data_IF_231433831475
#
_entry.id   IF_231433831475
#
_cell.length_a   1.000
_cell.length_b   1.000
_cell.length_c   1.000
_cell.angle_alpha   90.00
_cell.angle_beta   90.00
_cell.angle_gamma   90.00
#
_symmetry.space_group_name_H-M   'P 1'
#
loop_
_entity.id
_entity.type
_entity.pdbx_description
1 polymer ?
#
# COMPACT_ATOMS: atom_id res chain seq x y z
N UNK A 1 37.01 -34.19 15.11
CA UNK A 1 37.06 -33.65 16.42
C UNK A 1 36.16 -32.50 16.13
N UNK A 2 36.35 -31.65 15.61
CA UNK A 2 35.47 -30.39 14.76
C UNK A 2 33.90 -30.23 15.52
N UNK A 3 33.52 -31.40 14.66
CA UNK A 3 32.28 -31.02 14.20
C UNK A 3 31.54 -31.79 15.69
N UNK A 4 31.84 -32.37 16.98
CA UNK A 4 31.16 -32.63 17.45
C UNK A 4 31.46 -31.22 18.76
N UNK A 5 32.52 -30.39 18.71
CA UNK A 5 32.58 -29.37 19.53
C UNK A 5 31.46 -28.08 18.89
N UNK A 6 31.56 -28.02 17.66
CA UNK A 6 30.77 -27.15 17.07
C UNK A 6 29.12 -27.74 17.23
N UNK A 7 28.95 -28.76 17.15
CA UNK A 7 27.80 -29.02 17.76
C UNK A 7 27.03 -29.09 19.20
N UNK A 8 28.18 -29.21 20.14
CA UNK A 8 27.66 -28.35 21.31
C UNK A 8 27.42 -27.23 21.43
N UNK A 9 29.08 -26.80 20.99
CA UNK A 9 28.47 -25.14 20.93
C UNK A 9 27.40 -24.36 20.47
N UNK A 10 26.81 -24.79 19.19
CA UNK A 10 25.52 -24.73 18.86
C UNK A 10 24.25 -24.66 19.87
N UNK A 11 24.26 -26.10 20.01
CA UNK A 11 23.25 -26.66 21.27
C UNK A 11 22.69 -25.75 22.19
N UNK A 12 24.27 -25.14 22.95
CA UNK A 12 24.32 -24.65 23.90
C UNK A 12 23.80 -22.94 23.63
N UNK A 13 24.11 -22.96 22.25
CA UNK A 13 23.26 -21.05 22.01
C UNK A 13 21.65 -21.23 21.59
N UNK A 14 21.51 -22.64 21.33
CA UNK A 14 19.98 -22.44 21.13
C UNK A 14 19.15 -22.83 22.56
N UNK A 15 20.51 -23.64 23.61
CA UNK A 15 19.35 -23.38 24.52
C UNK A 15 19.13 -22.84 25.84
N UNK A 16 20.13 -21.44 25.44
CA UNK A 16 20.23 -20.00 25.86
C UNK A 16 18.95 -19.46 25.24
N UNK A 17 19.03 -19.17 24.03
CA UNK A 17 17.89 -18.71 23.52
C UNK A 17 16.49 -19.27 23.72
N UNK A 18 16.34 -20.85 23.49
CA UNK A 18 15.08 -21.52 24.19
C UNK A 18 15.12 -22.45 25.37
N UNK A 19 15.10 -21.57 26.08
CA UNK A 19 15.44 -22.85 27.72
C UNK A 19 14.38 -23.61 27.97
N UNK A 20 13.50 -23.35 27.59
CA UNK A 20 12.17 -24.84 27.64
C UNK A 20 11.39 -25.08 26.34
N UNK A 21 10.77 -26.31 26.28
CA UNK A 21 9.59 -26.47 25.29
C UNK A 21 8.29 -25.09 25.28
N UNK A 22 8.27 -24.63 26.23
CA UNK A 22 7.33 -23.63 26.21
C UNK A 22 7.92 -22.52 25.25
N UNK A 23 9.11 -22.68 25.69
CA UNK A 23 9.76 -21.17 24.93
C UNK A 23 10.05 -21.26 23.00
N UNK A 24 9.72 -22.77 22.75
CA UNK A 24 9.81 -23.06 21.30
C UNK A 24 8.83 -23.13 21.31
N UNK A 25 7.66 -23.86 21.57
CA UNK A 25 6.49 -23.82 20.87
C UNK A 25 5.73 -22.03 20.64
N UNK A 26 5.97 -21.55 21.81
CA UNK A 26 5.95 -19.94 21.50
C UNK A 26 6.55 -19.29 20.18
N UNK A 27 7.71 -19.54 20.09
CA UNK A 27 8.40 -18.87 18.77
C UNK A 27 7.98 -20.12 17.67
N UNK A 28 7.66 -20.82 17.56
CA UNK A 28 7.12 -22.33 16.59
C UNK A 28 5.78 -21.36 15.82
N UNK A 29 4.90 -20.84 16.99
CA UNK A 29 3.81 -20.34 16.83
C UNK A 29 3.93 -18.83 15.91
N UNK A 30 4.71 -18.14 16.60
CA UNK A 30 5.36 -17.11 16.06
C UNK A 30 5.86 -17.29 14.32
N UNK A 31 6.69 -18.01 14.55
CA UNK A 31 7.35 -18.40 12.75
C UNK A 31 6.26 -18.51 11.89
N UNK A 32 5.26 -19.29 12.15
CA UNK A 32 4.03 -19.88 11.80
C UNK A 32 3.32 -18.87 11.28
N UNK A 33 3.04 -18.15 12.25
CA UNK A 33 1.95 -16.62 11.97
C UNK A 33 2.87 -15.42 11.10
N UNK A 34 4.26 -15.27 10.83
CA UNK A 34 5.09 -14.89 9.95
C UNK A 34 4.54 -15.78 8.72
N UNK A 35 4.84 -16.81 8.40
CA UNK A 35 4.67 -17.53 7.43
C UNK A 35 3.22 -17.39 6.35
N UNK A 36 2.04 -17.24 7.24
CA UNK A 36 0.81 -16.39 6.80
C UNK A 36 0.59 -15.36 6.31
N UNK A 37 1.61 -14.66 6.98
CA UNK A 37 1.55 -13.20 6.85
C UNK A 37 1.98 -13.11 5.70
N UNK A 38 0.60 -11.97 4.52
CA UNK A 38 0.91 -11.81 3.08
C UNK A 38 2.06 -11.18 2.68
N UNK A 39 2.87 -11.36 1.59
CA UNK A 39 4.04 -11.36 1.01
C UNK A 39 3.46 -10.28 0.25
N UNK A 40 4.32 -9.23 -0.27
CA UNK A 40 4.58 -8.46 -1.06
C UNK A 40 4.96 -8.95 -2.40
N UNK A 41 4.90 -8.39 -3.50
CA UNK A 41 5.64 -8.86 -4.94
C UNK A 41 6.72 -8.80 -4.77
N UNK A 42 7.56 -9.89 -5.24
CA UNK A 42 9.02 -9.82 -5.11
C UNK A 42 9.92 -9.69 -6.91
N UNK A 43 10.59 -8.59 -7.28
CA UNK A 43 10.72 -8.63 -9.03
C UNK A 43 12.31 -9.29 -8.83
N UNK A 44 12.54 -9.87 -9.40
CA UNK A 44 13.98 -10.37 -9.90
C UNK A 44 14.51 -9.56 -11.25
N UNK A 45 15.55 -8.96 -10.76
CA UNK A 45 16.15 -8.42 -12.33
C UNK A 45 18.02 -8.44 -11.94
N UNK A 46 17.82 -9.31 -13.81
CA UNK A 46 19.46 -9.48 -14.18
C UNK A 46 20.59 -8.27 -14.67
N UNK A 47 20.05 -7.57 -15.23
CA UNK A 47 20.59 -6.54 -16.01
C UNK A 47 20.04 -5.22 -16.40
N UNK A 48 20.72 -4.29 -16.14
CA UNK A 48 20.10 -2.90 -16.12
C UNK A 48 20.56 -2.38 -17.59
N UNK A 49 21.67 -2.76 -17.97
CA UNK A 49 22.51 -1.87 -18.85
C UNK A 49 22.65 -0.36 -19.12
N UNK A 50 22.85 0.35 -17.72
CA UNK A 50 22.30 1.44 -17.52
C UNK A 50 20.89 2.37 -17.73
N UNK A 51 20.38 1.48 -18.05
CA UNK A 51 18.60 2.12 -18.50
C UNK A 51 17.75 2.39 -17.01
N UNK A 52 18.19 3.50 -16.32
CA UNK A 52 18.21 3.75 -15.18
C UNK A 52 16.40 4.45 -15.52
N UNK A 53 15.98 5.01 -16.16
CA UNK A 53 14.74 5.50 -16.71
C UNK A 53 13.84 4.44 -16.50
N UNK A 54 14.02 3.43 -17.33
CA UNK A 54 13.44 1.86 -17.71
C UNK A 54 13.06 1.12 -16.69
N UNK A 55 14.49 1.44 -15.52
CA UNK A 55 14.48 0.46 -14.19
C UNK A 55 13.58 1.68 -13.19
N UNK A 56 13.58 2.59 -12.80
CA UNK A 56 12.71 3.52 -12.38
C UNK A 56 11.08 3.41 -12.65
N UNK A 57 10.81 3.43 -13.91
CA UNK A 57 9.45 2.65 -14.74
C UNK A 57 8.69 1.46 -14.32
N UNK A 58 9.89 0.32 -13.78
CA UNK A 58 9.54 -0.69 -13.94
C UNK A 58 9.34 -1.01 -12.06
N UNK A 59 9.93 -0.21 -11.14
CA UNK A 59 9.77 0.04 -9.84
C UNK A 59 8.41 0.63 -9.47
N UNK A 60 8.11 1.45 -10.17
CA UNK A 60 6.95 2.38 -10.24
C UNK A 60 5.73 1.48 -10.39
N UNK A 61 6.01 1.29 -11.55
CA UNK A 61 5.17 0.40 -12.06
C UNK A 61 4.77 -0.98 -11.17
N UNK A 62 5.44 -1.88 -10.76
CA UNK A 62 5.70 -2.85 -10.18
C UNK A 62 5.11 -3.93 -11.21
N UNK A 63 3.82 -4.71 -10.52
CA UNK A 63 2.79 -5.88 -11.39
C UNK A 63 1.71 -5.19 -12.22
N UNK A 64 2.00 -3.94 -12.47
CA UNK A 64 0.72 -3.58 -12.60
C UNK A 64 -0.89 -3.24 -11.75
N UNK A 65 -0.48 -3.57 -10.54
CA UNK A 65 -1.91 -4.19 -9.75
C UNK A 65 -3.14 -2.70 -9.67
N UNK A 66 -2.33 -1.71 -9.75
CA UNK A 66 -2.90 -0.49 -9.05
C UNK A 66 -4.17 -0.15 -10.06
N UNK A 67 -3.49 -0.28 -11.27
CA UNK A 67 -4.61 -0.10 -12.51
C UNK A 67 -6.24 -0.84 -12.55
N UNK A 68 -6.19 -2.24 -11.79
CA UNK A 68 -6.82 -3.11 -11.54
C UNK A 68 -7.62 -2.92 -10.94
N UNK A 69 -6.68 -2.43 -9.49
CA UNK A 69 -7.52 -2.14 -8.22
C UNK A 69 -8.36 -0.79 -8.54
N UNK A 70 -7.76 0.33 -9.55
CA UNK A 70 -9.07 1.83 -9.71
C UNK A 70 -10.13 1.55 -10.58
N UNK A 71 -9.89 0.33 -11.34
CA UNK A 71 -10.73 -0.28 -11.93
C UNK A 71 -12.04 -1.34 -11.18
N UNK A 72 -11.23 -2.04 -10.32
CA UNK A 72 -12.01 -3.19 -8.96
C UNK A 72 -12.92 -2.18 -7.98
N UNK A 73 -12.68 -0.86 -7.58
CA UNK A 73 -12.90 0.14 -6.55
C UNK A 73 -13.81 1.51 -7.06
N UNK A 74 -13.68 1.22 -8.62
CA UNK A 74 -14.36 2.44 -9.29
C UNK A 74 -15.34 1.82 -10.69
N UNK A 75 -15.13 0.43 -10.98
CA UNK A 75 -16.18 0.07 -11.88
C UNK A 75 -16.45 1.23 -12.83
N UNK A 76 -17.73 1.43 -13.16
CA UNK A 76 -18.08 2.06 -14.03
C UNK A 76 -18.19 4.23 -13.51
N UNK A 77 -17.98 3.95 -12.31
CA UNK A 77 -18.41 5.47 -11.57
C UNK A 77 -17.65 6.75 -11.64
N UNK A 78 -16.26 6.65 -12.35
CA UNK A 78 -15.76 6.88 -13.31
C UNK A 78 -14.91 6.86 -14.08
N UNK A 79 -15.01 8.00 -15.10
CA UNK A 79 -14.65 7.87 -17.11
C UNK A 79 -13.28 7.25 -16.83
N UNK A 80 -12.98 6.51 -18.00
CA UNK A 80 -11.64 5.55 -18.36
C UNK A 80 -10.95 6.83 -17.98
N UNK A 81 -10.84 8.36 -19.02
CA UNK A 81 -10.04 8.99 -18.59
C UNK A 81 -9.18 9.58 -17.17
N UNK A 82 -10.49 9.53 -16.28
CA UNK A 82 -10.23 10.23 -14.81
C UNK A 82 -9.38 8.92 -14.49
N UNK A 83 -9.80 7.51 -14.65
CA UNK A 83 -8.92 6.70 -14.33
C UNK A 83 -7.47 6.23 -14.78
N UNK A 84 -7.10 6.98 -16.19
CA UNK A 84 -5.51 7.26 -16.61
C UNK A 84 -4.88 7.96 -15.55
N UNK A 85 -5.44 9.34 -15.30
CA UNK A 85 -5.27 10.33 -14.38
C UNK A 85 -5.03 10.25 -13.23
N UNK A 86 -5.57 9.10 -12.75
CA UNK A 86 -5.45 8.56 -11.11
C UNK A 86 -4.69 7.58 -11.37
N UNK A 87 -4.56 7.30 -12.26
CA UNK A 87 -3.09 5.81 -12.01
C UNK A 87 -1.86 6.59 -12.22
N UNK A 88 -2.11 8.16 -13.54
CA UNK A 88 -1.11 8.67 -13.61
C UNK A 88 -0.46 9.35 -12.28
N UNK A 89 -1.12 9.96 -11.97
CA UNK A 89 -1.14 10.45 -10.54
C UNK A 89 -0.41 9.72 -9.44
N UNK A 90 -0.73 8.50 -9.24
CA UNK A 90 -0.18 7.28 -8.25
C UNK A 90 1.64 6.72 -8.71
N UNK A 91 1.77 6.81 -10.22
CA UNK A 91 3.04 5.94 -10.69
C UNK A 91 3.81 7.70 -10.39
N UNK A 92 3.43 8.36 -10.99
CA UNK A 92 4.47 9.59 -11.33
C UNK A 92 3.97 11.03 -10.58
N UNK A 93 3.85 11.21 -9.22
CA UNK A 93 3.04 12.22 -8.55
C UNK A 93 3.37 13.22 -8.86
N UNK A 94 5.08 13.65 -8.83
CA UNK A 94 5.20 15.15 -9.60
C UNK A 94 5.24 15.70 -10.67
N UNK A 95 5.14 14.33 -11.26
CA UNK A 95 5.45 14.64 -12.90
C UNK A 95 3.42 15.35 -12.99
N UNK A 96 2.32 14.75 -12.38
CA UNK A 96 1.90 15.02 -12.67
C UNK A 96 1.09 16.27 -12.13
N UNK A 97 1.64 16.33 -10.78
CA UNK A 97 1.11 17.72 -10.12
C UNK A 97 1.86 19.00 -11.03
N UNK A 98 2.62 19.01 -11.28
CA UNK A 98 3.63 20.03 -12.62
C UNK A 98 2.77 20.08 -13.40
N UNK A 99 2.01 19.32 -14.36
CA UNK A 99 1.47 18.92 -15.65
C UNK A 99 0.45 19.76 -15.15
N UNK A 100 -0.55 19.63 -14.42
CA UNK A 100 -1.90 20.37 -13.70
C UNK A 100 -1.45 21.85 -13.22
N UNK A 101 -0.58 22.20 -12.93
CA UNK A 101 -0.14 23.72 -12.57
C UNK A 101 0.12 24.12 -13.68
N UNK A 102 0.86 23.77 -14.51
CA UNK A 102 1.12 23.74 -16.32
C UNK A 102 0.03 24.45 -17.08
N UNK A 103 -0.78 23.27 -16.98
CA UNK A 103 -1.93 23.29 -18.12
C UNK A 103 -3.34 23.25 -17.70
N UNK A 104 -3.60 23.52 -16.30
CA UNK A 104 -4.59 23.75 -15.78
C UNK A 104 -5.84 22.59 -15.72
N UNK A 105 -6.76 22.93 -15.29
CA UNK A 105 -7.86 21.78 -14.92
C UNK A 105 -8.68 21.54 -15.99
N UNK A 106 -8.87 22.33 -17.04
CA UNK A 106 -9.37 22.20 -18.30
C UNK A 106 -9.14 20.64 -19.38
N UNK A 107 -7.96 20.21 -18.83
CA UNK A 107 -7.82 18.87 -19.50
C UNK A 107 -7.80 17.52 -18.55
N UNK A 108 -7.79 18.41 -17.22
CA UNK A 108 -8.70 17.21 -16.30
C UNK A 108 -9.81 16.57 -16.44
N UNK A 109 -10.67 14.96 -16.67
CA UNK A 109 -11.44 14.40 -16.95
C UNK A 109 -12.62 14.73 -15.56
N UNK A 110 -12.76 15.96 -14.96
CA UNK A 110 -13.22 16.31 -13.54
C UNK A 110 -14.90 16.33 -13.91
N UNK A 111 -15.76 15.54 -12.93
CA UNK A 111 -17.12 15.71 -13.47
C UNK A 111 -18.01 17.65 -13.07
N UNK A 112 -17.19 17.93 -12.61
CA UNK A 112 -17.67 19.60 -11.95
C UNK A 112 -17.14 20.28 -12.44
N UNK A 113 -18.20 21.37 -13.36
CA UNK A 113 -17.61 22.40 -13.70
C UNK A 113 -17.50 23.70 -13.27
N UNK A 114 -16.43 23.85 -13.70
CA UNK A 114 -15.67 25.12 -13.00
C UNK A 114 -14.35 24.40 -11.54
N UNK A 115 -14.12 23.32 -11.32
CA UNK A 115 -13.56 22.80 -10.15
C UNK A 115 -12.69 24.05 -10.01
N UNK A 116 -12.33 24.54 -8.84
CA UNK A 116 -10.67 24.67 -8.40
C UNK A 116 -9.29 23.70 -8.44
N UNK A 117 -8.44 24.33 -8.47
CA UNK A 117 -7.23 23.43 -8.18
C UNK A 117 -7.25 22.52 -6.57
N UNK A 118 -7.82 23.53 -5.51
CA UNK A 118 -8.16 22.81 -4.36
C UNK A 118 -9.25 21.52 -4.22
N UNK A 119 -10.08 21.89 -4.98
CA UNK A 119 -11.40 20.97 -4.96
C UNK A 119 -10.63 19.55 -6.22
N UNK A 120 -9.62 19.49 -6.80
CA UNK A 120 -9.02 19.11 -7.59
C UNK A 120 -8.01 18.12 -6.55
N UNK A 121 -7.31 18.92 -5.43
CA UNK A 121 -6.36 18.40 -4.39
C UNK A 121 -7.29 17.22 -3.79
N UNK A 122 -8.52 17.77 -2.89
CA UNK A 122 -9.34 17.30 -2.68
C UNK A 122 -9.98 15.49 -2.82
N UNK A 123 -10.48 15.92 -4.19
CA UNK A 123 -11.23 14.46 -4.92
C UNK A 123 -9.60 13.72 -5.07
N UNK A 124 -8.72 14.21 -5.44
CA UNK A 124 -7.90 13.16 -5.59
C UNK A 124 -7.26 12.40 -4.34
N UNK A 125 -7.02 13.39 -3.09
CA UNK A 125 -7.10 12.44 -1.69
C UNK A 125 -7.94 11.56 -1.35
N UNK A 126 -9.07 11.89 -1.69
CA UNK A 126 -10.51 10.82 -1.27
C UNK A 126 -10.09 10.02 -2.32
N UNK A 127 -10.09 10.11 -3.63
CA UNK A 127 -9.63 8.59 -4.17
C UNK A 127 -8.46 7.72 -4.23
N UNK A 128 -7.34 8.43 -3.54
CA UNK A 128 -6.21 7.79 -3.31
C UNK A 128 -6.22 6.89 -2.04
N UNK A 129 -7.34 7.87 -1.11
CA UNK A 129 -7.18 6.97 0.02
C UNK A 129 -8.19 5.72 -0.33
N UNK A 130 -9.50 5.89 -1.17
CA UNK A 130 -10.32 4.86 -1.15
C UNK A 130 -9.20 3.15 -1.85
N UNK A 131 -8.30 3.55 -2.49
CA UNK A 131 -7.45 3.02 -3.60
C UNK A 131 -6.74 1.83 -1.95
N UNK A 132 -5.91 3.45 -1.49
CA UNK A 132 -5.32 2.40 -0.65
C UNK A 132 -5.97 1.67 0.35
N UNK A 133 -7.36 1.96 0.75
CA UNK A 133 -8.06 0.98 1.79
C UNK A 133 -8.35 -0.16 1.36
N UNK A 134 -9.15 0.07 -0.27
CA UNK A 134 -9.01 -1.38 -0.74
C UNK A 134 -7.84 -2.23 -1.05
N UNK A 135 -6.58 -1.91 -0.93
CA UNK A 135 -5.08 -2.49 -1.18
C UNK A 135 -4.81 -2.90 0.55
N UNK A 136 -5.08 -2.42 1.48
CA UNK A 136 -4.75 -2.56 2.82
C UNK A 136 -5.67 -3.73 3.30
N UNK A 137 -6.77 -3.73 2.65
CA UNK A 137 -7.54 -4.68 3.61
C UNK A 137 -6.79 -5.98 4.15
N UNK A 138 -6.12 -6.32 3.02
CA UNK A 138 -5.07 -7.81 3.40
C UNK A 138 -4.06 -7.66 4.37
N UNK A 139 -3.65 -6.24 4.90
CA UNK A 139 -2.65 -5.98 6.10
C UNK A 139 -3.02 -5.39 7.65
N UNK A 140 -2.24 -5.97 8.42
CA UNK A 140 -2.87 -5.28 9.71
C UNK A 140 -2.56 -4.22 10.04
N UNK A 141 -3.10 -3.12 10.79
CA UNK A 141 -3.13 -2.00 10.92
C UNK A 141 -1.26 -1.52 11.04
N UNK A 142 -0.55 -2.27 11.79
CA UNK A 142 0.83 -2.02 12.31
C UNK A 142 1.40 -1.97 11.19
N UNK A 143 1.25 -3.25 10.15
CA UNK A 143 1.98 -2.86 8.74
C UNK A 143 1.59 -1.89 7.74
N UNK A 144 0.69 -1.39 8.08
CA UNK A 144 0.22 -0.74 7.14
C UNK A 144 0.55 1.00 7.93
N UNK A 145 0.74 0.64 8.63
CA UNK A 145 1.05 2.51 9.60
C UNK A 145 2.85 2.43 9.17
N UNK A 146 3.69 1.31 9.28
CA UNK A 146 4.84 1.23 9.25
C UNK A 146 5.05 1.55 7.35
N UNK A 147 4.08 1.02 6.59
CA UNK A 147 4.15 1.78 5.18
C UNK A 147 4.01 3.41 4.71
N UNK A 148 3.37 4.35 6.14
CA UNK A 148 3.01 5.12 5.43
C UNK A 148 4.58 6.71 5.95
N UNK A 149 3.93 7.43 5.23
CA UNK A 149 5.26 8.24 5.64
C UNK A 149 5.31 8.74 7.38
N UNK A 150 6.52 8.87 7.80
CA UNK A 150 6.03 9.11 9.07
C UNK A 150 5.72 10.30 9.62
N UNK A 151 5.76 11.35 9.43
CA UNK A 151 5.62 12.57 9.64
C UNK A 151 3.61 12.92 9.33
N UNK A 152 3.56 12.03 8.57
CA UNK A 152 1.80 11.84 8.02
C UNK A 152 1.00 10.47 8.68
N UNK A 153 1.51 9.94 9.29
CA UNK A 153 1.42 7.98 9.55
C UNK A 153 -0.11 8.51 10.64
N UNK A 154 0.21 8.96 11.35
CA UNK A 154 -1.28 9.27 12.23
C UNK A 154 -2.61 9.51 11.43
N UNK A 155 -2.00 10.79 11.07
CA UNK A 155 -3.73 11.33 10.62
C UNK A 155 -4.58 10.89 8.58
N UNK A 156 -3.09 10.06 8.34
CA UNK A 156 -3.34 9.03 7.12
C UNK A 156 -4.66 7.71 8.04
N UNK A 157 -3.54 7.53 8.76
CA UNK A 157 -4.14 6.29 9.69
C UNK A 157 -5.38 6.35 9.90
N UNK A 158 -6.03 7.58 10.25
CA UNK A 158 -7.38 8.42 11.05
C UNK A 158 -8.20 8.53 9.77
N UNK A 159 -7.93 8.81 8.72
CA UNK A 159 -8.24 9.12 7.32
C UNK A 159 -8.92 7.93 6.68
N UNK A 160 -8.06 6.76 6.63
CA UNK A 160 -8.15 5.51 6.32
C UNK A 160 -9.32 5.21 7.04
N UNK A 161 -9.57 4.88 8.49
CA UNK A 161 -10.26 4.29 8.89
C UNK A 161 -12.00 4.76 9.49
N UNK A 162 -11.63 6.34 9.60
CA UNK A 162 -13.13 7.02 9.66
C UNK A 162 -13.87 6.87 9.08
N UNK A 163 -13.92 6.87 7.88
CA UNK A 163 -14.99 6.49 7.25
C UNK A 163 -15.55 4.98 6.89
N UNK A 164 -15.06 4.02 7.31
CA UNK A 164 -15.82 2.79 7.68
C UNK A 164 -16.78 3.22 8.51
N UNK A 165 -16.39 4.01 9.60
CA UNK A 165 -17.41 4.11 11.04
C UNK A 165 -19.03 5.42 10.32
N UNK A 166 -18.73 5.74 9.05
CA UNK A 166 -19.40 6.75 8.32
C UNK A 166 -20.81 5.64 7.58
N UNK A 167 -20.40 4.97 6.94
CA UNK A 167 -20.68 3.66 6.17
C UNK A 167 -21.84 2.82 7.03
N UNK A 168 -21.18 2.33 8.01
CA UNK A 168 -22.05 1.78 9.14
C UNK A 168 -22.77 2.14 10.41
N UNK A 169 -22.88 3.66 10.05
CA UNK A 169 -24.02 4.58 10.16
C UNK A 169 -25.05 4.87 9.58
N UNK A 170 -24.76 4.90 8.30
CA UNK A 170 -25.52 5.08 7.24
C UNK A 170 -26.69 3.55 7.12
N UNK A 171 -25.99 2.62 7.18
CA UNK A 171 -26.64 1.52 7.25
C UNK A 171 -27.27 1.35 8.31
N UNK A 172 -27.56 1.72 8.98
CA UNK A 172 -27.86 1.43 10.76
C UNK A 172 -29.17 2.55 10.61
N UNK A 173 -28.89 4.22 9.96
CA UNK A 173 -30.45 4.88 9.78
C UNK A 173 -31.23 4.57 8.70
N UNK A 174 -30.95 3.42 7.75
CA UNK A 174 -31.97 3.02 6.59
C UNK A 174 -33.23 1.62 7.20
N UNK A 175 -32.60 1.16 8.37
CA UNK A 175 -33.37 -0.29 9.00
C UNK A 175 -34.46 0.30 10.35
N UNK A 176 -34.73 1.78 10.28
CA UNK A 176 -35.92 2.17 11.00
C UNK A 176 -37.12 3.12 10.46
#
# INVERSE_FOLDING_TARGET
MDNFQTQERYLRLLSDKFPNADAVVTELINLHAILSLPKGTEHFVSDLHGASNAFIHMIKNASGVIRRKVDDIYGNTITEQEKLALCALIYYPDERIRWVQLHGLSKEALPIPHASIDDWYVRRIHQILNITRGVSVKYTRSKVRKMLPKNFAYIIEELLYESSIENDRSDRKSVV
#
